data_IF_662518640057
#
_entry.id   IF_662518640057
#
_cell.length_a   1.000
_cell.length_b   1.000
_cell.length_c   1.000
_cell.angle_alpha   90.00
_cell.angle_beta   90.00
_cell.angle_gamma   90.00
#
_symmetry.space_group_name_H-M   'P 1'
#
loop_
_entity.id
_entity.type
_entity.pdbx_description
1 polymer ?
#
# COMPACT_ATOMS: atom_id res chain seq x y z
N UNK A 1 12.35 17.38 -2.58
CA UNK A 1 12.80 17.10 -2.62
C UNK A 1 12.22 16.05 -3.13
N UNK A 2 12.46 14.92 -2.56
CA UNK A 2 12.43 13.65 -2.76
C UNK A 2 11.35 13.16 -1.57
N UNK A 3 10.07 13.30 -2.35
CA UNK A 3 8.51 12.77 -1.58
C UNK A 3 9.16 11.13 -1.41
N UNK A 4 9.14 10.30 -0.92
CA UNK A 4 9.29 8.75 -0.93
C UNK A 4 7.80 8.62 -1.78
N UNK A 5 8.01 7.29 -2.02
CA UNK A 5 7.15 6.37 -2.77
C UNK A 5 5.84 5.67 -1.97
N UNK A 6 4.77 5.76 -1.68
CA UNK A 6 3.94 5.13 -0.65
C UNK A 6 3.61 3.92 -1.08
N UNK A 7 4.12 2.74 -0.46
CA UNK A 7 3.50 1.86 -0.99
C UNK A 7 2.18 0.66 0.43
N UNK A 8 0.99 0.91 -0.18
CA UNK A 8 0.41 0.31 0.69
C UNK A 8 -0.05 -1.39 0.45
N UNK A 9 0.03 -2.12 1.37
CA UNK A 9 -0.06 -3.46 1.61
C UNK A 9 -1.77 -3.54 2.21
N UNK A 10 -2.74 -4.52 2.15
CA UNK A 10 -3.46 -4.94 2.93
C UNK A 10 -3.27 -5.92 3.52
N UNK A 11 -2.36 -6.56 3.91
CA UNK A 11 -1.71 -7.17 4.85
C UNK A 11 -0.86 -8.40 4.71
N UNK A 12 -1.05 -8.68 3.17
CA UNK A 12 -0.17 -9.97 3.00
C UNK A 12 0.40 -9.48 1.43
N UNK A 13 1.96 -10.06 1.53
CA UNK A 13 3.12 -10.07 0.01
C UNK A 13 3.21 -8.41 -0.50
N UNK A 14 3.26 -7.23 0.43
CA UNK A 14 3.22 -6.19 -0.08
C UNK A 14 5.11 -6.03 0.08
N UNK A 15 5.72 -6.61 1.52
CA UNK A 15 6.80 -6.29 1.50
C UNK A 15 8.07 -7.34 0.09
N UNK A 16 7.36 -8.37 -0.47
CA UNK A 16 7.52 -8.91 -2.13
C UNK A 16 7.78 -7.56 -2.80
N UNK A 17 6.70 -6.92 -3.20
CA UNK A 17 6.60 -5.86 -3.99
C UNK A 17 7.86 -4.87 -3.51
N UNK A 18 8.02 -4.59 -2.50
CA UNK A 18 8.49 -3.05 -1.87
C UNK A 18 10.05 -3.89 -2.16
N UNK A 19 10.72 -5.08 -1.92
CA UNK A 19 11.72 -5.91 -2.29
C UNK A 19 12.25 -5.81 -3.63
N UNK A 20 11.28 -5.83 -4.70
CA UNK A 20 11.56 -5.84 -5.96
C UNK A 20 11.61 -4.74 -6.51
N UNK A 21 10.88 -4.03 -6.08
CA UNK A 21 10.90 -2.04 -6.64
C UNK A 21 11.97 -1.75 -6.14
N UNK A 22 12.63 -1.57 -4.81
CA UNK A 22 13.76 -1.31 -4.30
C UNK A 22 14.95 -1.46 -5.02
N UNK A 23 15.01 -2.82 -4.88
CA UNK A 23 16.33 -3.34 -5.84
C UNK A 23 16.27 -2.75 -7.39
N UNK A 24 15.35 -2.45 -7.96
CA UNK A 24 14.92 -1.72 -9.70
C UNK A 24 15.18 -0.15 -9.77
N UNK A 25 14.91 0.02 -8.56
CA UNK A 25 14.63 2.01 -8.23
C UNK A 25 15.53 2.10 -7.14
N UNK A 26 16.65 1.66 -6.98
CA UNK A 26 17.29 2.17 -5.48
C UNK A 26 17.35 3.48 -4.77
N UNK A 27 17.18 4.25 -6.42
CA UNK A 27 18.00 5.98 -5.24
C UNK A 27 16.44 6.71 -5.46
N UNK A 28 15.13 5.89 -4.91
CA UNK A 28 13.79 6.39 -4.20
C UNK A 28 13.69 5.91 -2.69
N UNK A 29 13.41 6.67 -2.33
CA UNK A 29 12.80 6.64 -0.87
C UNK A 29 11.68 5.77 -1.07
N UNK A 30 11.38 5.14 0.40
CA UNK A 30 9.77 4.72 0.38
C UNK A 30 9.41 4.51 1.55
N UNK A 31 7.67 4.57 1.78
CA UNK A 31 6.86 4.39 2.80
C UNK A 31 6.38 3.46 3.09
N UNK A 32 6.29 2.61 3.38
CA UNK A 32 5.74 1.23 3.86
C UNK A 32 4.54 1.34 4.84
N UNK A 33 3.17 0.96 4.17
CA UNK A 33 2.37 1.27 5.31
C UNK A 33 1.33 -0.11 4.95
N UNK A 34 1.80 -1.57 5.96
CA UNK A 34 0.73 -2.52 6.07
C UNK A 34 -0.60 -2.66 7.15
N UNK A 35 -1.28 -3.16 6.62
CA UNK A 35 -2.79 -3.09 7.74
C UNK A 35 -3.16 -4.31 7.78
N UNK A 36 -2.15 -4.60 8.57
CA UNK A 36 -2.10 -5.99 9.53
C UNK A 36 -3.09 -6.38 10.29
N UNK A 37 -3.64 -5.13 11.07
CA UNK A 37 -4.70 -5.35 12.01
C UNK A 37 -6.14 -5.59 11.11
N UNK A 38 -6.28 -5.15 10.40
CA UNK A 38 -7.69 -5.66 9.37
C UNK A 38 -7.43 -6.40 8.38
N UNK A 39 -6.42 -7.70 7.89
CA UNK A 39 -6.31 -8.24 7.05
C UNK A 39 -7.00 -9.46 7.62
N UNK A 40 -7.27 -10.60 6.65
CA UNK A 40 -7.35 -10.42 5.19
C UNK A 40 -8.17 -9.56 4.63
N UNK A 41 -7.96 -8.50 3.62
CA UNK A 41 -9.48 -7.59 3.00
C UNK A 41 -10.22 -8.36 2.38
N UNK A 42 -9.72 -9.53 1.28
CA UNK A 42 -10.70 -10.48 0.58
C UNK A 42 -12.07 -10.94 1.59
N UNK A 43 -12.10 -11.04 2.65
CA UNK A 43 -13.26 -11.85 3.31
C UNK A 43 -14.42 -10.25 3.75
N UNK A 44 -13.46 -9.36 3.39
CA UNK A 44 -14.50 -7.74 3.73
C UNK A 44 -15.20 -7.60 2.30
N UNK A 45 -16.61 -6.96 2.78
CA UNK A 45 -17.27 -6.02 1.40
C UNK A 45 -16.18 -5.43 0.84
N UNK A 46 -16.81 -5.05 -0.27
CA UNK A 46 -16.14 -4.37 -1.19
C UNK A 46 -15.56 -2.82 -0.58
N UNK A 47 -17.74 -2.20 -0.25
CA UNK A 47 -17.47 -0.92 0.73
C UNK A 47 -16.29 -0.82 1.63
N UNK A 48 -16.06 -1.67 2.53
CA UNK A 48 -14.90 -1.61 3.98
C UNK A 48 -13.58 -1.56 2.88
N UNK A 49 -13.28 -2.11 2.44
CA UNK A 49 -11.99 -2.43 1.71
C UNK A 49 -12.09 -1.31 1.38
N UNK A 50 -12.25 -0.67 -0.12
CA UNK A 50 -12.94 0.55 -0.45
C UNK A 50 -12.55 1.73 0.81
N UNK A 51 -13.18 1.48 1.57
CA UNK A 51 -12.83 2.85 2.90
C UNK A 51 -11.52 2.53 3.62
N UNK A 52 -10.93 1.38 3.74
CA UNK A 52 -9.28 1.21 4.38
C UNK A 52 -8.69 1.79 3.90
N UNK A 53 -8.73 0.97 1.82
CA UNK A 53 -7.56 1.70 0.81
C UNK A 53 -7.99 3.41 0.56
N UNK A 54 -8.57 3.73 1.09
CA UNK A 54 -8.93 5.20 1.03
C UNK A 54 -8.12 6.07 2.34
N UNK A 55 -8.37 5.28 3.24
CA UNK A 55 -7.96 5.92 4.77
C UNK A 55 -6.08 5.80 4.63
N UNK A 56 -5.71 5.07 3.58
CA UNK A 56 -4.45 4.21 4.29
C UNK A 56 -3.98 5.35 2.70
N UNK A 57 -4.43 5.95 1.53
CA UNK A 57 -4.22 6.69 0.39
C UNK A 57 -3.93 8.35 1.22
N UNK A 58 -5.19 8.58 1.92
CA UNK A 58 -5.12 9.69 2.71
C UNK A 58 -3.75 9.95 3.57
N UNK A 59 -4.03 8.26 4.14
CA UNK A 59 -2.53 9.21 5.81
C UNK A 59 -1.31 8.82 4.85
N UNK A 60 -0.90 8.18 3.62
CA UNK A 60 0.33 8.41 2.66
C UNK A 60 0.28 9.82 2.09
N UNK A 61 -0.63 10.38 1.69
CA UNK A 61 -0.77 11.70 0.75
C UNK A 61 -0.30 13.02 1.76
N UNK A 62 -0.86 12.83 3.16
CA UNK A 62 -0.36 12.77 4.59
C UNK A 62 1.33 13.50 4.61
N UNK A 63 1.88 11.99 4.38
CA UNK A 63 3.20 11.98 4.65
C UNK A 63 4.20 12.10 3.31
N UNK A 64 3.28 12.87 2.70
CA UNK A 64 3.83 13.78 1.45
C UNK A 64 4.56 12.74 0.47
N UNK A 65 3.90 11.29 0.57
CA UNK A 65 4.13 10.80 -1.05
C UNK A 65 3.43 11.13 -1.87
N UNK A 66 3.96 11.38 -3.43
CA UNK A 66 2.85 11.74 -4.57
C UNK A 66 3.13 10.66 -5.46
N UNK A 67 3.09 9.37 -5.36
CA UNK A 67 3.11 8.32 -5.90
C UNK A 67 3.19 7.34 -5.19
N UNK A 68 1.91 6.56 -5.07
CA UNK A 68 1.57 5.34 -3.98
C UNK A 68 1.38 4.30 -5.06
N UNK A 69 1.92 2.89 -4.19
CA UNK A 69 1.72 1.40 -5.29
C UNK A 69 0.61 0.89 -4.15
N UNK A 70 -0.18 0.43 -4.66
CA UNK A 70 -1.15 -0.24 -4.10
C UNK A 70 -1.18 -1.89 -4.32
N UNK A 71 -0.29 -2.53 -3.49
CA UNK A 71 -0.15 -3.32 -3.37
C UNK A 71 -1.05 -4.78 -2.82
N UNK A 72 -1.51 -6.01 -3.44
CA UNK A 72 -2.38 -7.34 -3.04
C UNK A 72 -3.66 -6.84 -2.71
N UNK A 73 -3.80 -5.80 -3.60
CA UNK A 73 -5.10 -5.97 -3.69
C UNK A 73 -5.84 -6.92 -4.90
N UNK A 74 -5.20 -7.36 -5.29
CA UNK A 74 -5.33 -8.69 -5.81
C UNK A 74 -6.24 -9.98 -5.12
N UNK A 75 -6.18 -9.79 -3.54
CA UNK A 75 -7.15 -10.68 -2.73
C UNK A 75 -8.44 -10.01 -2.94
N UNK A 76 -8.90 -9.33 -3.15
CA UNK A 76 -10.06 -8.52 -3.82
C UNK A 76 -10.84 -9.25 -4.62
N UNK A 77 -11.64 -10.18 -4.60
CA UNK A 77 -12.30 -10.87 -5.85
C UNK A 77 -13.51 -10.00 -6.33
N UNK A 78 -13.27 -9.41 -7.08
CA UNK A 78 -15.00 -9.04 -7.42
C UNK A 78 -15.71 -9.88 -8.71
#
# INVERSE_FOLDING_TARGET
MNSPIGIFDSGYGGLTVLKSIKKLLPQYDYLYLGDNARAPYGSRSFDVVYQYTREAIEYLFKQNCHLIILACLSLIHI
#
